data_IF_525504003114
#
_entry.id   IF_525504003114
#
_cell.length_a   1.000
_cell.length_b   1.000
_cell.length_c   1.000
_cell.angle_alpha   90.00
_cell.angle_beta   90.00
_cell.angle_gamma   90.00
#
_symmetry.space_group_name_H-M   'P 1'
#
loop_
_entity.id
_entity.type
_entity.pdbx_description
1 polymer ?
#
# COMPACT_ATOMS: atom_id res chain seq x y z
N UNK A 1 18.47 5.08 2.86
CA UNK A 1 17.88 4.43 1.67
C UNK A 1 17.92 5.11 0.47
N UNK A 2 17.97 6.19 0.27
CA UNK A 2 17.95 7.34 -1.16
C UNK A 2 19.31 6.27 -1.63
N UNK A 3 19.88 6.23 -1.10
CA UNK A 3 21.20 5.21 -1.25
C UNK A 3 20.97 4.03 -2.16
N UNK A 4 20.44 2.82 -1.48
CA UNK A 4 20.11 1.80 -2.23
C UNK A 4 19.43 2.00 -3.55
N UNK A 5 18.62 2.71 -3.91
CA UNK A 5 18.01 2.73 -5.39
C UNK A 5 18.71 3.57 -6.28
N UNK A 6 19.80 4.58 -5.38
CA UNK A 6 21.02 4.57 -6.56
C UNK A 6 22.07 4.01 -6.78
N UNK A 7 22.49 3.03 -5.94
CA UNK A 7 23.52 1.50 -6.13
C UNK A 7 22.84 0.79 -7.06
N UNK A 8 21.31 0.53 -7.01
CA UNK A 8 20.53 -0.55 -8.05
C UNK A 8 20.23 0.06 -9.14
N UNK A 9 20.44 1.69 -9.02
CA UNK A 9 20.66 2.20 -10.97
C UNK A 9 21.85 1.64 -11.40
N UNK A 10 22.92 2.44 -10.59
CA UNK A 10 24.44 2.67 -11.04
C UNK A 10 25.06 0.94 -11.36
N UNK A 11 24.67 0.39 -10.54
CA UNK A 11 25.12 -1.43 -10.71
C UNK A 11 24.24 -2.36 -11.48
N UNK A 12 22.86 -1.75 -12.19
CA UNK A 12 22.06 -2.60 -13.10
C UNK A 12 21.31 -3.36 -12.14
N UNK A 13 21.05 -3.63 -10.84
CA UNK A 13 20.41 -4.87 -10.11
C UNK A 13 19.34 -5.38 -11.27
N UNK A 14 19.08 -6.82 -11.16
CA UNK A 14 18.03 -6.90 -11.62
C UNK A 14 17.67 -8.29 -11.06
N UNK A 15 16.03 -8.28 -11.24
CA UNK A 15 15.56 -9.27 -10.03
C UNK A 15 14.86 -10.07 -10.62
N UNK A 16 14.48 -11.34 -10.02
CA UNK A 16 14.36 -12.24 -10.31
C UNK A 16 12.42 -12.49 -10.47
N UNK A 17 11.99 -12.12 -11.44
CA UNK A 17 10.68 -12.60 -11.72
C UNK A 17 10.03 -12.37 -13.53
N UNK A 18 10.01 -13.68 -13.84
CA UNK A 18 9.23 -14.19 -14.99
C UNK A 18 10.73 -14.16 -16.00
N UNK A 19 11.94 -14.23 -15.58
CA UNK A 19 13.02 -13.66 -16.09
C UNK A 19 13.61 -12.64 -15.24
N UNK A 20 14.49 -11.68 -15.78
CA UNK A 20 15.04 -10.45 -15.12
C UNK A 20 14.14 -9.10 -15.31
N UNK A 21 13.97 -8.51 -13.84
CA UNK A 21 13.53 -7.16 -13.98
C UNK A 21 14.50 -6.14 -13.31
N UNK A 22 13.74 -4.92 -13.51
CA UNK A 22 14.80 -3.60 -13.13
C UNK A 22 13.64 -3.16 -11.88
N UNK A 23 14.29 -2.69 -11.55
CA UNK A 23 13.64 -1.68 -9.91
C UNK A 23 12.91 -0.95 -10.17
N UNK A 24 12.78 -0.39 -11.30
CA UNK A 24 11.91 0.38 -11.89
C UNK A 24 10.55 -0.57 -12.13
N UNK A 25 10.87 -1.58 -12.32
CA UNK A 25 9.67 -2.68 -12.65
C UNK A 25 8.72 -3.30 -11.39
N UNK A 26 9.92 -3.15 -10.78
CA UNK A 26 9.19 -3.72 -9.36
C UNK A 26 7.85 -2.63 -8.41
N UNK A 27 7.95 -1.37 -9.04
CA UNK A 27 6.98 -0.86 -8.47
C UNK A 27 5.81 -1.01 -8.99
N UNK A 28 5.50 -1.92 -9.98
CA UNK A 28 4.46 -1.81 -11.05
C UNK A 28 3.45 -3.62 -10.58
N UNK A 29 4.76 -3.81 -9.86
CA UNK A 29 3.93 -5.93 -9.34
C UNK A 29 3.60 -5.24 -8.45
N UNK A 30 2.47 -6.62 -8.09
CA UNK A 30 1.47 -6.17 -6.49
C UNK A 30 2.26 -6.62 -5.37
N UNK A 31 2.14 -6.70 -4.56
CA UNK A 31 2.41 -7.44 -3.10
C UNK A 31 2.17 -8.79 -3.16
N UNK A 32 1.57 -9.34 -3.97
CA UNK A 32 2.21 -11.00 -4.45
C UNK A 32 3.09 -11.39 -4.77
N UNK A 33 3.62 -10.78 -5.71
CA UNK A 33 4.38 -10.69 -6.73
C UNK A 33 5.82 -10.39 -6.02
N UNK A 34 5.79 -9.26 -5.38
CA UNK A 34 6.57 -8.45 -4.82
C UNK A 34 7.37 -9.77 -3.45
N UNK A 35 6.24 -10.77 -3.01
CA UNK A 35 6.42 -11.10 -1.63
C UNK A 35 7.38 -12.51 -2.56
N UNK A 36 6.98 -12.88 -3.58
CA UNK A 36 7.52 -13.94 -4.32
C UNK A 36 8.79 -13.80 -4.78
N UNK A 37 9.29 -12.47 -5.05
CA UNK A 37 11.04 -12.37 -5.57
C UNK A 37 11.58 -12.51 -3.84
N UNK A 38 10.83 -12.00 -3.22
CA UNK A 38 11.67 -11.50 -1.40
C UNK A 38 11.91 -12.97 -1.14
N UNK A 39 11.17 -13.93 -1.43
CA UNK A 39 11.14 -15.56 -0.91
C UNK A 39 12.51 -15.71 -1.68
N UNK A 40 12.78 -15.52 -3.05
CA UNK A 40 13.36 -16.39 -3.70
C UNK A 40 14.59 -15.83 -3.47
N UNK A 41 14.81 -14.35 -3.29
CA UNK A 41 16.21 -13.80 -2.66
C UNK A 41 16.46 -13.95 -0.93
N UNK A 42 15.79 -14.18 -0.81
CA UNK A 42 15.93 -14.69 0.53
C UNK A 42 16.32 -15.73 0.75
N UNK A 43 16.04 -17.28 0.24
CA UNK A 43 16.45 -18.48 0.20
C UNK A 43 17.69 -18.08 -0.41
N UNK A 44 17.85 -17.49 -1.38
CA UNK A 44 19.72 -17.04 -1.96
C UNK A 44 20.74 -16.87 -1.12
N UNK A 45 19.90 -15.77 0.02
CA UNK A 45 20.91 -15.37 0.74
C UNK A 45 21.32 -16.37 2.12
N UNK A 46 20.01 -16.91 2.52
CA UNK A 46 20.19 -17.94 3.38
C UNK A 46 21.32 -19.11 2.89
N UNK A 47 21.59 -19.75 1.82
CA UNK A 47 21.99 -20.44 1.14
C UNK A 47 23.50 -20.01 0.99
N UNK A 48 23.94 -18.93 0.57
CA UNK A 48 25.08 -18.12 0.79
C UNK A 48 25.81 -18.38 2.27
N UNK A 49 24.86 -18.37 3.04
CA UNK A 49 25.18 -18.29 4.25
C UNK A 49 25.88 -19.67 4.78
N UNK A 50 24.82 -20.38 4.38
CA UNK A 50 24.61 -22.17 4.50
C UNK A 50 25.86 -22.97 3.93
N UNK A 51 26.19 -22.12 2.95
CA UNK A 51 27.47 -22.71 2.34
C UNK A 51 29.13 -22.46 2.54
N UNK A 52 28.83 -21.30 3.50
CA UNK A 52 30.18 -20.79 4.28
C UNK A 52 30.74 -21.68 5.53
N UNK A 53 31.32 -22.42 5.47
CA UNK A 53 32.27 -22.53 6.67
C UNK A 53 33.12 -21.64 7.14
N UNK A 54 33.80 -20.99 5.68
CA UNK A 54 34.30 -20.10 6.21
C UNK A 54 34.14 -18.93 5.65
N UNK A 55 33.31 -18.28 7.17
CA UNK A 55 32.72 -17.07 7.30
C UNK A 55 33.42 -15.70 7.10
N UNK A 56 34.89 -15.48 6.36
CA UNK A 56 35.31 -14.98 6.36
C UNK A 56 35.46 -14.24 5.14
N UNK A 57 34.36 -14.57 3.94
CA UNK A 57 34.47 -13.41 2.94
C UNK A 57 33.59 -12.43 2.82
N UNK A 58 34.01 -11.85 1.89
CA UNK A 58 33.47 -10.49 1.79
C UNK A 58 31.76 -11.04 1.33
N UNK A 59 30.98 -10.66 2.17
CA UNK A 59 29.28 -11.14 2.04
C UNK A 59 29.05 -10.33 1.00
N UNK A 60 28.44 -10.76 -0.01
CA UNK A 60 27.86 -10.59 -1.13
C UNK A 60 26.13 -9.19 -1.40
N UNK A 61 26.75 -7.97 -0.99
CA UNK A 61 26.30 -7.27 -0.90
C UNK A 61 24.77 -6.66 -1.71
N UNK A 62 24.98 -7.81 -2.48
CA UNK A 62 24.27 -7.21 -3.84
C UNK A 62 22.89 -7.96 -3.51
N UNK A 63 22.70 -9.08 -2.83
CA UNK A 63 21.59 -10.00 -2.64
C UNK A 63 21.13 -8.90 -1.35
N UNK A 64 21.23 -8.75 -0.56
CA UNK A 64 21.08 -8.47 0.99
C UNK A 64 20.85 -6.76 0.34
N UNK A 65 21.39 -5.69 -0.64
CA UNK A 65 20.45 -4.80 -1.22
C UNK A 65 19.35 -4.89 -2.06
N UNK A 66 19.38 -6.26 -2.75
CA UNK A 66 17.73 -6.66 -3.36
C UNK A 66 16.49 -6.48 -2.39
N UNK A 67 16.49 -7.49 -1.43
CA UNK A 67 16.30 -8.26 -0.64
C UNK A 67 15.34 -6.66 0.63
N UNK A 68 16.54 -5.49 0.78
CA UNK A 68 15.90 -4.12 1.36
C UNK A 68 15.19 -3.32 0.09
N UNK A 69 15.53 -3.64 -0.82
CA UNK A 69 14.27 -2.42 -1.55
C UNK A 69 13.44 -3.03 -1.79
N UNK A 70 13.62 -4.43 -1.99
CA UNK A 70 11.78 -5.62 -2.36
C UNK A 70 11.01 -5.20 -1.00
N UNK A 71 11.51 -5.24 0.09
CA UNK A 71 11.11 -4.61 1.74
C UNK A 71 10.40 -3.61 1.77
N UNK A 72 11.41 -2.57 1.21
CA UNK A 72 10.80 -0.92 1.40
C UNK A 72 9.78 -1.09 0.23
N UNK A 73 10.10 -1.04 -0.72
CA UNK A 73 8.47 -0.96 -1.92
C UNK A 73 7.06 -1.76 -1.31
N UNK A 74 7.66 -3.04 -0.86
CA UNK A 74 6.32 -4.31 -0.23
C UNK A 74 6.24 -3.35 0.88
N UNK A 75 6.40 -2.45 1.63
CA UNK A 75 6.45 -1.93 3.06
C UNK A 75 5.21 -0.49 2.31
N UNK A 76 5.55 0.29 1.23
CA UNK A 76 4.89 1.70 0.85
C UNK A 76 3.64 0.86 -0.22
N UNK A 77 3.95 0.31 -0.91
CA UNK A 77 2.80 -0.12 -1.44
C UNK A 77 1.29 -1.03 -0.45
N UNK A 78 1.79 -1.22 0.27
CA UNK A 78 1.27 -2.08 1.63
C UNK A 78 0.56 -0.55 2.09
N UNK A 79 1.16 0.27 2.60
CA UNK A 79 0.51 1.46 3.48
C UNK A 79 -0.03 2.49 2.29
N UNK A 80 -0.15 2.37 0.78
CA UNK A 80 -0.58 2.94 -0.01
C UNK A 80 -1.86 1.91 0.08
N UNK A 81 -1.50 1.26 -0.26
CA UNK A 81 -2.92 0.05 -0.76
C UNK A 81 -4.20 0.44 0.92
N UNK A 82 -3.86 0.45 2.41
CA UNK A 82 -4.69 0.31 3.35
C UNK A 82 -4.70 1.92 3.38
N UNK A 83 -4.15 2.68 2.83
CA UNK A 83 -4.92 4.16 2.85
C UNK A 83 -5.88 4.40 2.16
N UNK A 84 -5.65 3.34 1.02
CA UNK A 84 -6.96 3.70 0.16
C UNK A 84 -8.38 3.08 0.56
N UNK A 85 -7.92 1.80 1.52
CA UNK A 85 -8.94 0.95 2.02
C UNK A 85 -9.86 1.86 3.11
N UNK A 86 -8.76 2.04 3.48
CA UNK A 86 -9.69 3.51 5.43
C UNK A 86 -10.22 4.65 4.30
N UNK A 87 -9.39 5.07 3.77
CA UNK A 87 -10.34 6.47 2.86
C UNK A 87 -11.54 5.91 1.59
N UNK A 88 -11.91 4.71 0.80
CA UNK A 88 -12.84 4.24 1.05
C UNK A 88 -13.69 4.01 2.04
N UNK A 89 -13.28 3.36 3.09
CA UNK A 89 -14.08 2.88 4.54
C UNK A 89 -14.33 4.21 5.14
N UNK A 90 -14.02 5.34 5.14
CA UNK A 90 -14.86 6.22 5.82
C UNK A 90 -15.45 6.97 4.78
N UNK A 91 -15.29 7.01 3.57
CA UNK A 91 -16.16 7.53 2.45
C UNK A 91 -17.33 6.84 2.56
N UNK A 92 -17.79 5.68 3.06
CA UNK A 92 -18.73 4.65 2.67
C UNK A 92 -19.32 4.94 4.34
N UNK A 93 -18.90 5.60 5.41
CA UNK A 93 -19.01 5.82 6.55
C UNK A 93 -19.99 7.08 6.27
N UNK A 94 -19.13 8.26 6.03
CA UNK A 94 -19.88 9.32 5.62
C UNK A 94 -21.40 9.46 5.08
N UNK A 95 -21.34 8.23 3.81
CA UNK A 95 -22.49 8.52 3.31
C UNK A 95 -23.10 7.93 4.04
N UNK A 96 -23.00 6.83 4.80
CA UNK A 96 -24.54 6.37 5.57
C UNK A 96 -25.00 7.84 6.54
N UNK A 97 -23.74 8.23 7.09
CA UNK A 97 -24.24 8.95 8.20
C UNK A 97 -24.67 10.43 7.73
N UNK A 98 -25.04 11.03 6.45
CA UNK A 98 -25.32 11.20 5.93
C UNK A 98 -26.76 11.44 5.01
N UNK A 99 -27.10 9.58 5.10
CA UNK A 99 -27.88 8.94 4.76
C UNK A 99 -28.92 9.51 6.05
N UNK A 100 -28.82 8.58 7.17
CA UNK A 100 -29.23 9.09 8.62
C UNK A 100 -29.54 10.41 8.49
N UNK A 101 -28.72 11.16 8.76
CA UNK A 101 -29.28 12.47 9.03
C UNK A 101 -30.06 13.47 8.13
N UNK A 102 -30.09 13.09 6.47
CA UNK A 102 -31.98 13.06 5.62
C UNK A 102 -32.82 12.73 5.88
N UNK A 103 -32.93 11.27 6.90
CA UNK A 103 -33.87 10.64 7.32
C UNK A 103 -34.29 11.63 8.37
N UNK A 104 -33.70 12.04 9.99
CA UNK A 104 -33.43 12.93 10.26
C UNK A 104 -34.52 14.19 10.39
N UNK A 105 -33.94 14.39 9.16
CA UNK A 105 -34.61 16.08 8.71
C UNK A 105 -36.05 15.84 8.36
N UNK A 106 -36.17 14.56 7.06
CA UNK A 106 -37.44 14.11 6.68
C UNK A 106 -38.59 14.23 7.77
N UNK A 107 -37.82 13.61 8.79
CA UNK A 107 -39.20 13.36 9.70
C UNK A 107 -39.22 14.10 10.37
N UNK A 108 -38.35 15.36 10.93
CA UNK A 108 -38.75 16.87 11.94
C UNK A 108 -39.59 17.28 10.83
N UNK A 109 -39.56 17.25 9.85
CA UNK A 109 -40.57 17.97 8.71
C UNK A 109 -42.17 17.79 8.54
N UNK A 110 -41.90 16.15 8.84
CA UNK A 110 -42.95 15.65 8.73
C UNK A 110 -43.71 15.35 10.06
N UNK A 111 -43.06 15.71 10.81
CA UNK A 111 -43.73 15.78 12.19
C UNK A 111 -43.95 17.35 12.55
N UNK A 112 -43.72 18.61 12.17
CA UNK A 112 -44.13 19.61 12.02
C UNK A 112 -45.82 19.69 11.82
N UNK A 113 -46.38 20.47 12.18
CA UNK A 113 -48.01 21.07 11.70
C UNK A 113 -48.08 22.00 10.86
N UNK A 114 -49.26 21.42 9.98
CA UNK A 114 -49.91 21.90 8.78
C UNK A 114 -49.26 23.88 8.63
N UNK A 115 -49.37 24.14 9.98
CA UNK A 115 -49.35 25.81 10.01
C UNK A 115 -47.93 26.35 10.40
N UNK A 116 -47.03 25.25 10.64
CA UNK A 116 -45.31 25.24 10.85
C UNK A 116 -44.93 25.35 9.44
N UNK A 117 -45.63 24.24 8.76
CA UNK A 117 -44.76 24.39 6.96
C UNK A 117 -45.18 25.20 6.47
N UNK A 118 -46.48 25.63 6.77
CA UNK A 118 -47.08 26.85 6.25
C UNK A 118 -46.07 28.15 6.07
N UNK A 119 -45.57 28.61 7.54
CA UNK A 119 -44.97 29.22 7.97
C UNK A 119 -43.56 29.24 7.49
N UNK A 120 -42.55 28.01 7.45
CA UNK A 120 -41.91 28.01 6.90
C UNK A 120 -41.54 28.11 5.27
N UNK A 121 -42.54 27.84 4.29
CA UNK A 121 -42.65 28.41 2.78
C UNK A 121 -42.81 30.10 2.77
N UNK A 122 -43.55 30.79 3.72
CA UNK A 122 -43.19 32.01 3.82
C UNK A 122 -42.59 32.76 4.08
N UNK A 123 -41.40 32.04 4.70
CA UNK A 123 -40.08 32.12 5.23
C UNK A 123 -39.06 32.20 4.04
N UNK A 124 -39.08 31.25 2.94
CA UNK A 124 -38.78 31.53 1.99
C UNK A 124 -38.47 32.38 0.54
#
# INVERSE_FOLDING_TARGET
MANLFEIATREKYRFPYKGQITVEDLWDLSPTALDSIYKVLNKAMKAQEDESLMAERTKDTTTENMVLIVKYIFAVKKEEANARKAAAENAEKRRHIMDILARKQDEALNNKSEEELLKMLDEL
#
